data_IF_321863062863
#
_entry.id   IF_321863062863
#
_cell.length_a   1.000
_cell.length_b   1.000
_cell.length_c   1.000
_cell.angle_alpha   90.00
_cell.angle_beta   90.00
_cell.angle_gamma   90.00
#
_symmetry.space_group_name_H-M   'P 1'
#
loop_
_entity.id
_entity.type
_entity.pdbx_description
1 polymer ?
#
# COMPACT_ATOMS: atom_id res chain seq x y z
N UNK A 1 21.42 11.35 10.88
CA UNK A 1 21.62 10.19 11.78
C UNK A 1 19.87 10.46 12.43
N UNK A 2 19.77 11.31 13.08
CA UNK A 2 18.28 10.48 14.06
C UNK A 2 17.14 10.70 12.82
N UNK A 3 17.14 10.95 11.50
CA UNK A 3 16.13 10.57 10.60
C UNK A 3 16.12 9.56 9.86
N UNK A 4 17.52 8.76 9.75
CA UNK A 4 17.41 7.66 9.26
C UNK A 4 16.88 6.63 10.33
N UNK A 5 17.44 6.82 11.89
CA UNK A 5 16.75 5.96 12.52
C UNK A 5 15.28 5.94 13.09
N UNK A 6 14.59 7.42 12.63
CA UNK A 6 13.23 7.20 12.95
C UNK A 6 12.34 6.64 11.50
N UNK A 7 12.95 6.84 10.50
CA UNK A 7 12.31 6.24 9.12
C UNK A 7 12.60 4.50 9.33
N UNK A 8 13.97 3.90 10.17
CA UNK A 8 14.14 2.19 10.21
C UNK A 8 13.35 1.50 11.58
N UNK A 9 12.51 2.85 12.37
CA UNK A 9 11.92 2.42 13.54
C UNK A 9 10.85 2.22 13.15
N UNK A 10 10.11 3.19 12.35
CA UNK A 10 8.52 2.92 11.40
C UNK A 10 8.67 2.30 10.03
N UNK A 11 9.63 1.41 9.69
CA UNK A 11 9.62 0.40 8.88
C UNK A 11 9.86 -0.86 9.58
N UNK A 12 10.14 -0.69 10.55
CA UNK A 12 9.52 -2.41 11.65
C UNK A 12 8.54 -2.50 11.74
N UNK A 13 7.76 -1.58 12.41
CA UNK A 13 6.05 -1.93 12.10
C UNK A 13 5.60 -1.90 11.29
N UNK A 14 5.89 -0.86 10.23
CA UNK A 14 5.11 -1.37 8.69
C UNK A 14 5.45 -2.71 7.78
N UNK A 15 6.60 -3.33 8.43
CA UNK A 15 6.57 -4.68 7.96
C UNK A 15 6.19 -5.65 8.88
N UNK A 16 6.26 -5.61 10.03
CA UNK A 16 5.41 -6.27 10.51
C UNK A 16 3.82 -6.23 10.40
N UNK A 17 3.42 -5.15 9.87
CA UNK A 17 2.00 -5.17 9.91
C UNK A 17 1.92 -5.73 8.52
N UNK A 18 2.66 -5.39 7.56
CA UNK A 18 2.51 -5.93 6.33
C UNK A 18 2.79 -7.56 6.46
N UNK A 19 3.91 -8.63 6.98
CA UNK A 19 4.20 -10.42 7.44
C UNK A 19 2.74 -10.65 7.73
N UNK A 20 1.74 -10.02 8.85
CA UNK A 20 0.77 -10.35 9.42
C UNK A 20 -0.63 -10.74 8.05
N UNK A 21 -0.42 -9.61 7.30
CA UNK A 21 -1.18 -9.67 5.70
C UNK A 21 -0.64 -11.42 5.12
N UNK A 22 0.20 -12.07 5.13
CA UNK A 22 1.37 -12.78 4.11
C UNK A 22 0.02 -13.93 3.88
N UNK A 23 -0.42 -14.62 5.26
CA UNK A 23 -1.39 -15.74 4.74
C UNK A 23 -2.54 -15.28 3.98
N UNK A 24 -3.60 -14.27 4.20
CA UNK A 24 -4.89 -13.57 3.62
C UNK A 24 -4.12 -13.61 2.16
N UNK A 25 -3.12 -12.46 2.00
CA UNK A 25 -2.31 -12.51 0.26
C UNK A 25 -2.01 -14.41 -0.04
N UNK A 26 -1.45 -15.24 0.28
CA UNK A 26 -1.23 -16.11 0.04
C UNK A 26 -2.65 -17.23 -0.68
N UNK A 27 -3.85 -17.25 0.78
CA UNK A 27 -5.05 -17.93 0.16
C UNK A 27 -5.96 -17.14 -0.95
N UNK A 28 -6.13 -16.09 -1.12
CA UNK A 28 -6.76 -15.18 -2.23
C UNK A 28 -5.54 -15.71 -3.55
N UNK A 29 -4.00 -15.15 -3.60
CA UNK A 29 -3.61 -15.75 -4.45
C UNK A 29 -4.19 -17.26 -5.04
N UNK A 30 -4.02 -18.06 -3.84
CA UNK A 30 -4.64 -19.51 -4.40
C UNK A 30 -5.84 -19.48 -5.41
N UNK A 31 -6.61 -19.00 -4.61
CA UNK A 31 -8.09 -18.76 -4.96
C UNK A 31 -8.21 -18.51 -6.28
N UNK A 32 -7.70 -17.36 -6.41
CA UNK A 32 -7.69 -16.67 -8.16
C UNK A 32 -6.99 -17.60 -9.38
N UNK A 33 -5.77 -18.01 -8.77
CA UNK A 33 -5.31 -19.42 -9.67
C UNK A 33 -6.44 -20.68 -10.00
N UNK A 34 -6.77 -20.95 -8.77
CA UNK A 34 -7.91 -22.36 -9.24
C UNK A 34 -8.89 -21.69 -9.52
N UNK A 35 -9.72 -20.74 -10.01
CA UNK A 35 -10.57 -20.37 -10.72
C UNK A 35 -10.32 -20.18 -12.25
N UNK A 36 -8.99 -19.80 -12.70
CA UNK A 36 -8.94 -19.74 -14.06
C UNK A 36 -8.86 -21.03 -14.62
N UNK A 37 -9.45 -21.11 -15.52
CA UNK A 37 -9.62 -22.50 -16.24
C UNK A 37 -8.40 -22.58 -17.23
N UNK A 38 -8.35 -23.84 -17.47
CA UNK A 38 -7.42 -24.15 -18.84
C UNK A 38 -7.28 -22.93 -20.04
N UNK A 39 -8.79 -22.39 -20.61
CA UNK A 39 -9.09 -21.47 -21.57
C UNK A 39 -8.39 -20.04 -21.46
N UNK A 40 -8.00 -19.73 -20.07
CA UNK A 40 -7.99 -18.49 -19.96
C UNK A 40 -6.62 -17.70 -20.42
N UNK A 41 -5.76 -16.98 -20.79
CA UNK A 41 -4.14 -16.86 -20.44
C UNK A 41 -3.63 -16.97 -19.46
N UNK A 42 -2.87 -17.46 -18.88
CA UNK A 42 -1.96 -17.86 -18.01
C UNK A 42 -1.28 -16.52 -17.48
N UNK A 43 -1.60 -15.72 -16.78
CA UNK A 43 -1.51 -14.62 -16.08
C UNK A 43 -2.07 -13.88 -14.99
N UNK A 44 -1.40 -13.15 -14.58
CA UNK A 44 -2.21 -12.62 -13.43
C UNK A 44 -1.55 -10.78 -12.77
N UNK A 45 -2.35 -9.94 -13.24
CA UNK A 45 -2.24 -8.64 -12.77
C UNK A 45 -2.44 -8.45 -11.37
N UNK A 46 -1.57 -7.45 -9.90
CA UNK A 46 -0.98 -7.25 -9.10
C UNK A 46 -0.66 -6.43 -9.16
N UNK A 47 -1.69 -5.58 -8.21
CA UNK A 47 -1.28 -3.96 -7.88
C UNK A 47 -1.15 -3.66 -6.14
N UNK A 48 -0.41 -2.77 -5.71
CA UNK A 48 -0.14 -2.26 -4.94
C UNK A 48 -0.69 -0.90 -4.88
N UNK A 49 -1.78 -0.57 -3.96
CA UNK A 49 -1.98 0.44 -3.87
C UNK A 49 -1.38 1.66 -2.23
N UNK A 50 -0.67 2.01 -2.26
CA UNK A 50 -0.09 3.06 -1.41
C UNK A 50 1.10 2.35 -1.48
N UNK A 51 2.14 1.93 -1.95
CA UNK A 51 3.42 1.14 -1.93
C UNK A 51 4.46 1.90 -1.29
N UNK A 52 4.12 3.44 -1.40
CA UNK A 52 5.01 4.04 -0.39
C UNK A 52 6.63 4.18 -1.38
N UNK A 53 7.62 4.28 -0.46
CA UNK A 53 9.03 4.05 -1.14
C UNK A 53 10.18 3.44 -0.09
N UNK A 54 10.82 2.92 -0.28
CA UNK A 54 11.82 2.32 0.61
C UNK A 54 11.36 0.71 0.74
N UNK A 55 12.51 0.36 1.76
CA UNK A 55 12.53 -1.43 1.91
C UNK A 55 11.42 -2.23 1.68
N UNK A 56 10.28 -1.46 2.16
CA UNK A 56 8.92 -2.45 2.07
C UNK A 56 8.36 -1.71 1.05
N UNK A 57 8.31 -1.37 0.41
CA UNK A 57 7.44 -0.68 -1.08
C UNK A 57 7.23 -2.15 -1.90
N UNK A 58 8.02 -3.14 -1.53
CA UNK A 58 7.74 -4.29 -2.71
C UNK A 58 7.29 -5.28 -1.74
N UNK A 59 7.14 -4.99 -0.52
CA UNK A 59 6.79 -6.32 0.03
C UNK A 59 5.32 -7.24 0.03
N UNK A 60 4.24 -6.45 0.20
CA UNK A 60 2.69 -7.40 -0.18
C UNK A 60 2.54 -7.78 -1.80
N UNK A 61 3.26 -7.14 -2.75
CA UNK A 61 3.34 -7.59 -4.01
C UNK A 61 4.83 -8.74 -4.10
N UNK A 62 5.75 -8.84 -3.83
CA UNK A 62 6.49 -9.80 -3.68
C UNK A 62 5.95 -11.40 -2.53
N UNK A 63 5.04 -11.34 -1.51
CA UNK A 63 4.70 -11.78 -0.81
C UNK A 63 3.04 -12.86 -2.34
N UNK A 64 2.90 -12.39 -3.23
CA UNK A 64 1.85 -12.64 -3.71
C UNK A 64 2.79 -13.30 -4.94
N UNK A 65 3.52 -12.81 -5.13
CA UNK A 65 4.23 -13.28 -6.49
C UNK A 65 4.88 -14.91 -6.09
N UNK A 66 5.50 -14.61 -4.46
CA UNK A 66 6.02 -15.93 -4.17
C UNK A 66 4.77 -17.21 -3.79
N UNK A 67 3.79 -16.26 -4.33
CA UNK A 67 2.67 -17.30 -3.63
C UNK A 67 2.16 -18.41 -4.86
N UNK A 68 2.06 -16.96 -5.72
CA UNK A 68 2.27 -17.64 -7.04
C UNK A 68 3.37 -19.07 -7.48
N UNK A 69 4.16 -18.56 -7.19
CA UNK A 69 5.78 -19.58 -7.79
C UNK A 69 5.29 -20.57 -6.91
N UNK A 70 4.84 -20.67 -5.40
CA UNK A 70 4.82 -21.92 -4.65
C UNK A 70 3.48 -22.55 -5.53
N UNK A 71 2.78 -22.36 -5.42
CA UNK A 71 1.60 -22.89 -5.73
C UNK A 71 1.76 -23.71 -7.69
N UNK A 72 2.25 -22.99 -7.94
CA UNK A 72 2.63 -23.57 -9.67
C UNK A 72 3.35 -24.85 -9.32
N UNK A 73 4.89 -24.28 -8.77
CA UNK A 73 5.54 -25.71 -8.33
C UNK A 73 5.17 -26.79 -7.31
N UNK A 74 4.46 -26.40 -6.74
CA UNK A 74 3.55 -27.84 -6.05
C UNK A 74 2.86 -28.45 -6.73
N UNK A 75 1.96 -27.30 -7.71
CA UNK A 75 1.00 -28.11 -8.58
C UNK A 75 1.31 -29.25 -9.45
N UNK A 76 2.73 -29.11 -10.27
CA UNK A 76 3.28 -29.87 -10.74
C UNK A 76 2.88 -29.64 -12.69
N UNK A 77 2.13 -28.52 -12.77
CA UNK A 77 1.33 -27.87 -13.87
C UNK A 77 2.37 -26.88 -14.83
N UNK A 78 3.10 -28.03 -15.98
CA UNK A 78 4.06 -27.66 -17.07
C UNK A 78 2.87 -26.65 -18.02
N UNK A 79 2.02 -25.66 -17.66
CA UNK A 79 1.21 -25.08 -18.86
C UNK A 79 1.97 -23.87 -19.14
N UNK A 80 3.46 -23.65 -19.59
CA UNK A 80 4.36 -22.86 -20.15
C UNK A 80 3.98 -21.45 -19.22
N UNK A 81 4.91 -20.72 -19.93
CA UNK A 81 5.16 -19.47 -18.90
C UNK A 81 3.90 -18.38 -18.19
N UNK A 82 4.36 -18.29 -16.82
CA UNK A 82 3.29 -17.85 -16.36
C UNK A 82 3.36 -15.90 -16.27
N UNK A 83 2.53 -15.41 -16.74
CA UNK A 83 3.12 -14.28 -17.07
C UNK A 83 2.27 -13.08 -15.38
N UNK A 84 2.89 -12.38 -14.99
CA UNK A 84 2.48 -11.58 -13.52
C UNK A 84 3.29 -10.37 -14.71
N UNK A 85 2.10 -9.61 -13.74
CA UNK A 85 2.28 -7.82 -14.32
C UNK A 85 2.11 -7.65 -12.58
N UNK A 86 3.21 -6.79 -11.89
CA UNK A 86 2.82 -5.95 -10.74
C UNK A 86 2.92 -4.68 -11.48
N UNK A 87 2.17 -3.85 -10.24
CA UNK A 87 1.53 -2.52 -10.47
C UNK A 87 1.95 -2.01 -9.46
N UNK A 88 2.24 -0.61 -8.89
CA UNK A 88 2.43 -0.49 -7.63
C UNK A 88 2.50 1.70 -7.82
N UNK A 89 1.70 1.67 -6.87
CA UNK A 89 0.58 2.94 -6.80
C UNK A 89 1.06 3.82 -5.41
N UNK A 90 1.49 5.09 -5.87
CA UNK A 90 1.27 6.29 -5.01
C UNK A 90 1.05 6.86 -5.58
N UNK A 91 0.89 8.32 -4.41
CA UNK A 91 0.83 9.69 -5.02
C UNK A 91 2.42 10.35 -5.66
N UNK A 92 1.59 11.31 -6.87
CA UNK A 92 2.77 11.52 -7.74
C UNK A 92 3.70 12.05 -6.80
N UNK A 93 3.85 12.64 -5.28
CA UNK A 93 4.95 13.27 -4.88
C UNK A 93 5.85 11.86 -4.22
N UNK A 94 5.35 10.76 -4.05
CA UNK A 94 5.88 9.62 -3.81
C UNK A 94 7.38 9.66 -4.76
N UNK A 95 8.80 8.78 -3.93
CA UNK A 95 9.87 8.85 -4.41
C UNK A 95 10.08 7.41 -5.66
N UNK A 96 8.90 7.49 -6.67
CA UNK A 96 8.95 6.70 -7.59
C UNK A 96 10.56 5.92 -8.20
N UNK A 97 11.54 7.13 -7.95
CA UNK A 97 12.83 6.68 -8.29
C UNK A 97 13.61 5.58 -7.48
N UNK A 98 13.42 5.40 -6.11
CA UNK A 98 13.50 4.42 -5.39
C UNK A 98 13.16 2.96 -5.79
N UNK A 99 11.42 3.50 -5.93
CA UNK A 99 10.74 2.09 -6.29
C UNK A 99 11.47 1.45 -8.01
N UNK A 100 11.10 2.69 -8.38
CA UNK A 100 11.83 1.88 -10.05
C UNK A 100 13.46 0.83 -9.85
N UNK A 101 14.28 1.43 -9.19
CA UNK A 101 15.17 1.09 -8.70
C UNK A 101 15.11 -0.34 -8.11
N UNK A 102 14.38 -0.80 -7.05
CA UNK A 102 13.73 -1.77 -6.56
C UNK A 102 13.10 -2.57 -7.38
N UNK A 103 11.95 -1.99 -8.32
CA UNK A 103 11.52 -3.05 -9.30
C UNK A 103 12.47 -3.63 -10.16
N UNK A 104 13.45 -3.31 -10.66
CA UNK A 104 14.38 -3.53 -11.18
C UNK A 104 15.26 -4.86 -10.81
N UNK A 105 15.56 -4.79 -9.61
CA UNK A 105 16.19 -5.25 -8.92
C UNK A 105 15.75 -7.04 -8.60
N UNK A 106 13.87 -6.52 -8.03
CA UNK A 106 12.54 -7.38 -7.88
C UNK A 106 12.68 -8.40 -9.17
N UNK A 107 12.85 -7.51 -10.56
CA UNK A 107 12.38 -8.85 -11.69
C UNK A 107 13.48 -9.51 -12.01
N UNK A 108 15.11 -9.05 -11.91
CA UNK A 108 16.10 -9.85 -12.03
C UNK A 108 16.29 -11.02 -10.88
N UNK A 109 15.37 -10.73 -9.74
CA UNK A 109 15.39 -11.88 -8.74
C UNK A 109 14.93 -13.42 -9.38
N UNK A 110 13.61 -12.85 -10.42
CA UNK A 110 12.67 -13.77 -10.79
C UNK A 110 12.97 -14.04 -12.13
N UNK A 111 14.02 -13.80 -12.77
CA UNK A 111 14.28 -14.24 -13.91
C UNK A 111 14.44 -15.62 -13.76
N UNK A 112 15.19 -16.76 -13.01
CA UNK A 112 15.56 -17.83 -13.02
C UNK A 112 13.78 -18.35 -12.65
N UNK A 113 12.85 -18.15 -12.24
CA UNK A 113 11.34 -19.06 -11.55
C UNK A 113 10.98 -19.22 -12.61
N UNK A 114 10.99 -19.21 -13.69
CA UNK A 114 9.78 -19.68 -14.65
C UNK A 114 8.24 -18.35 -14.79
N UNK A 115 8.67 -17.15 -14.56
CA UNK A 115 7.60 -16.25 -14.71
C UNK A 115 8.32 -15.60 -15.87
N UNK A 116 7.02 -14.82 -16.60
CA UNK A 116 7.74 -13.37 -17.29
C UNK A 116 6.88 -12.14 -16.60
N UNK A 117 7.61 -11.91 -15.48
CA UNK A 117 7.54 -10.50 -14.71
C UNK A 117 7.82 -9.25 -15.11
N UNK A 118 6.37 -8.59 -15.51
CA UNK A 118 6.48 -7.02 -15.62
C UNK A 118 6.17 -6.42 -14.35
N UNK A 119 7.02 -4.75 -14.96
CA UNK A 119 6.46 -4.32 -12.92
C UNK A 119 6.40 -2.40 -14.10
N UNK A 120 5.59 -2.00 -13.20
CA UNK A 120 5.18 -0.72 -13.59
C UNK A 120 4.72 0.31 -12.58
N UNK A 121 5.10 1.28 -12.93
CA UNK A 121 4.85 1.99 -11.58
C UNK A 121 3.34 2.97 -12.20
N UNK A 122 2.19 3.27 -11.22
CA UNK A 122 1.35 4.30 -11.70
C UNK A 122 1.19 5.24 -10.46
N UNK A 123 1.50 6.80 -10.70
CA UNK A 123 1.51 7.38 -10.15
C UNK A 123 -0.31 8.15 -10.45
N UNK A 124 -0.57 8.65 -9.08
CA UNK A 124 -1.77 8.68 -8.61
C UNK A 124 -2.69 8.70 -7.27
N UNK A 125 -3.45 9.42 -7.23
CA UNK A 125 -4.59 9.16 -5.79
C UNK A 125 -5.52 7.91 -6.26
N UNK A 126 -5.32 6.66 -5.23
CA UNK A 126 -6.45 5.41 -5.56
C UNK A 126 -7.76 5.61 -5.13
N UNK A 127 -8.07 7.28 -4.59
CA UNK A 127 -9.42 7.69 -4.74
C UNK A 127 -9.71 7.90 -6.08
N UNK A 128 -9.52 7.59 -6.92
CA UNK A 128 -9.54 7.88 -8.00
C UNK A 128 -9.29 6.87 -9.16
N UNK A 129 -9.65 6.71 -10.45
CA UNK A 129 -9.88 6.01 -11.28
C UNK A 129 -8.26 5.35 -11.84
N UNK A 130 -7.50 4.78 -11.40
CA UNK A 130 -6.01 4.50 -11.97
C UNK A 130 -5.87 3.53 -13.16
N UNK A 131 -6.81 2.41 -13.27
CA UNK A 131 -6.94 1.15 -14.60
C UNK A 131 -8.32 1.24 -14.87
N UNK A 132 -8.31 0.85 -15.91
CA UNK A 132 -9.37 0.09 -17.02
C UNK A 132 -9.79 -0.54 -16.32
N UNK A 133 -10.96 -0.97 -17.04
CA UNK A 133 -12.15 -2.05 -15.94
C UNK A 133 -11.49 -3.24 -16.37
N UNK A 134 -11.58 -4.14 -15.61
CA UNK A 134 -11.42 -5.84 -15.76
C UNK A 134 -9.91 -5.80 -16.11
N UNK A 135 -9.04 -5.17 -15.40
CA UNK A 135 -7.39 -4.76 -15.41
C UNK A 135 -6.67 -5.42 -14.65
N UNK A 136 -7.08 -5.47 -13.40
CA UNK A 136 -6.44 -6.16 -12.56
C UNK A 136 -7.34 -7.24 -11.84
N UNK A 137 -6.58 -8.83 -11.27
CA UNK A 137 -6.67 -9.59 -10.69
C UNK A 137 -6.81 -9.38 -9.09
N UNK A 138 -5.53 -8.57 -8.94
CA UNK A 138 -5.31 -8.67 -7.44
C UNK A 138 -5.14 -7.52 -6.49
N UNK A 139 -5.61 -7.12 -5.66
CA UNK A 139 -5.36 -5.53 -5.22
C UNK A 139 -5.22 -6.09 -4.07
N UNK A 140 -3.76 -5.18 -3.87
CA UNK A 140 -3.45 -5.16 -2.03
C UNK A 140 -2.88 -3.86 -1.55
N UNK A 141 -3.23 -3.53 -0.08
CA UNK A 141 -3.14 -2.25 0.40
C UNK A 141 -2.85 -2.74 1.62
N UNK A 142 -1.95 -2.07 2.15
CA UNK A 142 -1.27 -1.89 3.75
C UNK A 142 -1.06 -0.41 4.16
N UNK A 143 -1.58 -0.23 5.10
CA UNK A 143 -1.61 1.20 5.64
C UNK A 143 -1.84 2.37 5.10
N UNK A 144 -2.26 2.42 4.20
CA UNK A 144 -2.92 3.30 3.03
C UNK A 144 -4.47 4.12 2.72
N UNK A 145 -5.36 3.28 3.72
CA UNK A 145 -6.76 3.35 3.41
C UNK A 145 -7.18 4.34 4.46
N UNK A 146 -6.27 4.68 5.62
CA UNK A 146 -6.73 5.37 6.51
C UNK A 146 -6.34 7.12 6.17
N UNK A 147 -5.40 7.29 5.30
CA UNK A 147 -5.46 8.80 5.04
C UNK A 147 -6.38 9.30 3.74
N UNK A 148 -7.48 10.17 4.72
CA UNK A 148 -8.52 10.43 3.70
C UNK A 148 -7.84 11.60 2.73
N UNK A 149 -8.33 11.50 1.11
CA UNK A 149 -8.18 12.66 0.16
C UNK A 149 -8.61 13.86 0.69
N UNK A 150 -9.03 14.46 1.63
CA UNK A 150 -9.21 15.89 2.04
C UNK A 150 -10.30 15.92 3.45
N UNK A 151 -9.60 16.48 3.99
CA UNK A 151 -9.88 17.36 5.32
C UNK A 151 -11.45 17.60 5.20
N UNK A 152 -12.45 17.31 6.06
CA UNK A 152 -13.96 17.45 5.92
C UNK A 152 -14.16 18.86 5.83
N UNK A 153 -14.49 19.71 5.12
CA UNK A 153 -15.02 21.07 5.39
C UNK A 153 -15.58 21.27 6.30
N UNK A 154 -16.16 20.65 6.90
CA UNK A 154 -17.36 20.57 7.81
C UNK A 154 -16.13 21.20 9.24
N UNK A 155 -15.22 20.41 9.36
CA UNK A 155 -14.05 20.20 10.21
C UNK A 155 -12.83 21.99 9.88
N UNK A 156 -12.71 22.05 8.69
CA UNK A 156 -12.35 23.46 8.58
C UNK A 156 -13.39 24.32 8.93
N UNK A 157 -14.49 25.19 8.15
CA UNK A 157 -15.32 25.85 8.32
C UNK A 157 -15.85 25.82 9.80
N UNK A 158 -15.84 25.51 10.61
CA UNK A 158 -16.11 25.32 11.75
C UNK A 158 -14.88 25.39 12.46
N UNK A 159 -13.77 25.57 12.30
CA UNK A 159 -12.64 25.69 12.82
C UNK A 159 -12.32 24.37 14.13
N UNK A 160 -13.21 23.41 14.02
CA UNK A 160 -13.52 22.40 15.15
C UNK A 160 -11.50 21.92 15.40
N UNK A 161 -11.40 21.85 16.18
CA UNK A 161 -9.66 20.95 16.50
C UNK A 161 -9.50 19.70 16.32
N UNK A 162 -8.62 18.99 15.53
CA UNK A 162 -8.91 17.80 15.58
C UNK A 162 -8.07 17.00 16.60
N UNK A 163 -7.88 17.72 17.56
CA UNK A 163 -6.75 17.12 18.84
C UNK A 163 -7.29 18.05 19.93
N UNK A 164 -7.22 16.98 21.07
CA UNK A 164 -7.53 17.24 23.08
C UNK A 164 -8.14 17.73 23.27
N UNK A 165 -9.20 17.42 24.01
CA UNK A 165 -9.86 18.28 25.13
C UNK A 165 -9.15 18.96 26.29
N UNK A 166 -8.08 17.92 26.34
CA UNK A 166 -7.19 18.90 27.23
C UNK A 166 -6.06 20.20 27.17
N UNK A 167 -6.81 21.14 27.76
CA UNK A 167 -6.38 22.54 27.78
C UNK A 167 -4.67 22.53 28.26
N UNK A 168 -5.07 21.39 29.63
CA UNK A 168 -3.43 21.51 30.16
C UNK A 168 -1.91 20.73 29.43
N UNK A 169 -2.18 19.81 28.14
CA UNK A 169 -1.66 19.20 27.51
C UNK A 169 -1.26 20.71 26.70
N UNK A 170 -1.72 21.33 26.03
CA UNK A 170 -1.98 22.51 25.49
C UNK A 170 -0.68 23.91 26.17
N UNK A 171 -1.45 24.18 27.46
CA UNK A 171 -0.27 25.03 27.86
C UNK A 171 1.08 24.54 27.57
N UNK A 172 1.26 23.04 28.33
CA UNK A 172 3.08 22.25 28.31
C UNK A 172 3.43 23.10 27.03
N UNK A 173 3.21 22.66 25.95
CA UNK A 173 3.46 22.89 24.37
C UNK A 173 4.25 24.38 23.94
N UNK A 174 3.34 25.74 25.08
CA UNK A 174 3.80 27.44 24.78
C UNK A 174 5.03 27.40 25.09
N UNK A 175 5.87 27.16 25.52
CA UNK A 175 7.12 27.65 25.52
C UNK A 175 8.50 27.68 24.31
N UNK A 176 8.03 27.43 23.14
CA UNK A 176 8.76 26.94 21.91
C UNK A 176 8.00 28.47 20.60
N UNK A 177 8.32 29.55 20.91
CA UNK A 177 7.78 30.69 20.48
C UNK A 177 8.10 30.89 19.03
N UNK A 178 7.84 29.39 18.21
CA UNK A 178 7.90 28.74 16.71
C UNK A 178 6.81 29.21 16.04
N UNK A 179 5.22 28.63 16.55
CA UNK A 179 4.37 28.41 16.01
C UNK A 179 3.29 29.33 16.67
N UNK A 180 2.46 29.92 15.77
CA UNK A 180 1.27 30.69 16.70
C UNK A 180 0.11 29.64 16.72
N UNK A 181 -0.83 30.00 18.02
CA UNK A 181 -1.96 29.80 17.83
C UNK A 181 -3.16 29.35 16.81
N UNK A 182 -2.86 30.61 16.37
CA UNK A 182 -4.00 30.73 14.67
C UNK A 182 -3.12 29.60 13.91
N UNK A 183 -1.61 28.73 13.38
CA UNK A 183 -1.30 28.02 12.75
C UNK A 183 -1.74 26.68 13.50
N UNK A 184 -1.63 26.36 14.52
CA UNK A 184 -1.88 24.84 15.27
C UNK A 184 -3.39 25.14 15.19
N UNK A 185 -4.50 26.07 15.16
CA UNK A 185 -5.86 26.06 15.25
C UNK A 185 -6.10 25.08 13.30
N UNK A 186 -5.48 25.40 12.81
CA UNK A 186 -5.74 25.21 11.17
C UNK A 186 -5.09 24.13 11.08
N UNK A 187 -4.29 23.39 11.71
CA UNK A 187 -3.27 22.33 11.42
C UNK A 187 -4.37 20.70 11.18
N UNK A 188 -4.93 20.02 10.47
CA UNK A 188 -5.36 19.01 10.88
C UNK A 188 -4.22 18.33 9.87
N UNK A 189 -4.55 16.58 10.76
CA UNK A 189 -4.04 15.61 10.21
C UNK A 189 -5.39 15.11 9.49
N UNK A 190 -5.36 14.75 7.85
CA UNK A 190 -6.32 13.90 7.47
C UNK A 190 -6.06 12.66 7.45
N UNK A 191 -6.14 11.79 8.55
CA UNK A 191 -6.60 10.55 9.31
C UNK A 191 -7.78 10.43 9.73
N UNK A 192 -8.20 8.81 9.38
CA UNK A 192 -9.46 8.63 9.97
C UNK A 192 -9.71 7.08 9.99
N UNK A 193 -9.73 6.40 11.43
CA UNK A 193 -9.51 5.08 11.50
C UNK A 193 -11.04 4.55 11.36
N UNK A 194 -11.64 3.98 10.75
CA UNK A 194 -12.89 3.44 10.94
C UNK A 194 -12.94 2.10 11.43
N UNK A 195 -13.95 2.29 12.31
CA UNK A 195 -14.69 1.27 13.34
C UNK A 195 -14.38 0.06 12.28
N UNK A 196 -14.64 -1.32 12.74
CA UNK A 196 -15.06 -2.50 11.84
C UNK A 196 -17.18 -2.25 11.24
N UNK A 197 -17.48 -1.78 11.90
CA UNK A 197 -18.96 -1.86 11.44
C UNK A 197 -19.03 -0.77 10.29
N UNK A 198 -18.95 0.56 10.26
CA UNK A 198 -18.56 1.43 9.06
C UNK A 198 -17.76 0.66 7.68
N UNK A 199 -16.78 -0.01 8.47
CA UNK A 199 -16.20 -0.60 6.85
C UNK A 199 -16.78 -2.03 6.10
N UNK A 200 -17.93 -2.38 7.30
CA UNK A 200 -18.67 -3.49 6.84
C UNK A 200 -20.18 -2.93 6.20
N UNK A 201 -20.21 -1.65 6.27
CA UNK A 201 -21.50 -0.78 5.83
C UNK A 201 -20.91 -0.24 4.35
N UNK A 202 -19.79 -0.09 3.85
CA UNK A 202 -19.09 0.10 2.86
C UNK A 202 -18.87 -1.06 1.48
N UNK A 203 -18.84 -2.39 2.30
CA UNK A 203 -18.26 -3.22 1.68
C UNK A 203 -19.35 -4.31 1.42
#
# INVERSE_FOLDING_TARGET
MRQMEKQASNSAIQSAAQNWMKPAIEEAVIGLLNLKSTDVPNSMVIADLGCSAGPNALALVSMAVDAVLHHRHAAQHDQGPLEVRVRLNDLPDNDFNDVAKRLVSFQQSTQSSGLLLTAGIVPGSFYKRLFPSNFLDLIVSSNSLHWISEVPKELRSNMIPLYDEDEGLRRARRPLGLISREMLDRFYVPMYGPSDTELREII
#
